data_IF_251596053705
#
_entry.id   IF_251596053705
#
_cell.length_a   1.000
_cell.length_b   1.000
_cell.length_c   1.000
_cell.angle_alpha   90.00
_cell.angle_beta   90.00
_cell.angle_gamma   90.00
#
_symmetry.space_group_name_H-M   'P 1'
#
loop_
_entity.id
_entity.type
_entity.pdbx_description
1 polymer ?
#
# COMPACT_ATOMS: atom_id res chain seq x y z
N UNK A 1 -9.19 5.49 8.05
CA UNK A 1 -9.31 3.88 7.11
C UNK A 1 -7.64 3.38 8.09
N UNK A 2 -8.13 2.36 8.33
CA UNK A 2 -7.22 1.32 8.96
C UNK A 2 -6.56 0.57 7.77
N UNK A 3 -4.84 0.42 7.91
CA UNK A 3 -4.41 -0.69 7.09
C UNK A 3 -4.76 -2.16 7.59
N UNK A 4 -4.61 -2.61 7.20
CA UNK A 4 -4.72 -4.37 7.25
C UNK A 4 -3.20 -4.57 7.02
N UNK A 5 -2.75 -4.78 8.56
CA UNK A 5 -1.42 -4.85 8.82
C UNK A 5 -1.20 -6.92 9.35
N UNK A 6 -0.77 -7.38 8.03
CA UNK A 6 -0.13 -9.13 8.73
C UNK A 6 1.12 -8.79 9.07
N UNK A 7 1.95 -8.10 9.02
CA UNK A 7 3.14 -8.25 9.85
C UNK A 7 4.15 -7.01 10.03
N UNK A 8 4.59 -6.61 10.87
CA UNK A 8 5.76 -5.00 10.87
C UNK A 8 6.67 -5.09 11.55
N UNK A 9 8.14 -4.99 11.56
CA UNK A 9 9.20 -4.84 12.35
C UNK A 9 9.71 -3.68 11.76
N UNK A 10 11.11 -3.24 12.29
CA UNK A 10 12.10 -2.02 12.07
C UNK A 10 12.14 -2.15 10.48
N UNK A 11 12.32 -3.13 10.31
CA UNK A 11 12.73 -3.40 8.47
C UNK A 11 11.82 -3.24 7.60
N UNK A 12 10.63 -4.37 7.70
CA UNK A 12 9.83 -4.52 6.55
C UNK A 12 8.41 -4.34 7.22
N UNK A 13 7.40 -3.66 6.25
CA UNK A 13 5.91 -4.03 7.21
C UNK A 13 5.11 -5.04 5.50
N UNK A 14 4.01 -6.06 6.14
CA UNK A 14 3.34 -6.66 5.16
C UNK A 14 2.21 -6.52 5.27
N UNK A 15 0.96 -5.77 4.32
CA UNK A 15 -0.05 -5.66 3.78
C UNK A 15 -1.00 -6.04 3.21
N UNK A 16 -2.13 -6.40 3.87
CA UNK A 16 -2.47 -7.57 3.34
C UNK A 16 -4.08 -6.39 2.03
N UNK A 17 -3.49 -5.96 0.98
CA UNK A 17 -4.32 -5.52 0.25
C UNK A 17 -5.76 -5.53 -0.38
N UNK A 18 -6.32 -4.75 -0.20
CA UNK A 18 -7.88 -4.91 -0.33
C UNK A 18 -8.22 -4.60 -2.26
N UNK A 19 -8.70 -5.36 -2.60
CA UNK A 19 -9.28 -5.31 -4.25
C UNK A 19 -9.73 -3.97 -4.38
N UNK A 20 -9.19 -3.30 -5.75
CA UNK A 20 -9.78 -1.86 -6.16
C UNK A 20 -8.75 -1.15 -5.85
N UNK A 21 -7.76 -1.11 -5.09
CA UNK A 21 -6.99 -0.36 -4.41
C UNK A 21 -5.53 -0.43 -4.92
N UNK A 22 -4.95 0.88 -5.79
CA UNK A 22 -3.79 0.86 -6.41
C UNK A 22 -2.60 0.38 -5.24
N UNK A 23 -1.71 -0.48 -5.56
CA UNK A 23 -0.63 -0.37 -5.36
C UNK A 23 0.54 1.19 -4.78
N UNK A 24 1.15 1.72 -5.90
CA UNK A 24 1.58 2.84 -6.07
C UNK A 24 0.40 4.03 -6.67
N UNK A 25 1.10 5.34 -6.29
CA UNK A 25 0.23 6.23 -7.37
C UNK A 25 0.03 5.88 -8.81
N UNK A 26 -1.47 6.43 -8.90
CA UNK A 26 -1.27 6.24 -10.35
C UNK A 26 -1.08 7.43 -11.28
N UNK A 27 -1.18 7.53 -12.74
CA UNK A 27 -1.10 8.88 -13.30
C UNK A 27 -2.57 9.54 -13.32
N UNK A 28 -2.46 10.99 -12.44
CA UNK A 28 -3.69 11.67 -12.94
C UNK A 28 -3.94 11.68 -11.00
N UNK A 29 -4.21 13.76 -11.08
CA UNK A 29 -5.00 13.99 -9.10
C UNK A 29 -5.61 12.76 -8.71
N UNK A 30 -6.34 12.39 -9.20
CA UNK A 30 -7.86 11.17 -8.50
C UNK A 30 -7.48 9.65 -8.30
N UNK A 31 -5.72 9.38 -8.39
CA UNK A 31 -5.49 8.16 -8.61
C UNK A 31 -4.14 8.37 -7.27
N UNK A 32 -3.90 9.00 -6.69
CA UNK A 32 -2.73 9.42 -5.54
C UNK A 32 -3.02 8.63 -4.31
N UNK A 33 -4.29 8.21 -3.79
CA UNK A 33 -5.06 7.20 -2.50
C UNK A 33 -4.43 5.74 -3.43
N UNK A 34 -3.54 5.00 -2.87
CA UNK A 34 -2.94 3.86 -3.16
C UNK A 34 -2.31 3.71 -1.81
N UNK A 35 -1.96 1.85 -1.78
CA UNK A 35 -1.41 1.91 -0.69
C UNK A 35 -0.50 2.29 0.23
N UNK A 36 0.62 2.38 -0.86
CA UNK A 36 1.95 3.07 -0.42
C UNK A 36 1.82 4.18 0.49
N UNK A 37 1.06 5.33 -0.53
CA UNK A 37 0.79 6.95 0.04
C UNK A 37 -0.47 6.50 1.57
N UNK A 38 -0.69 5.57 1.82
CA UNK A 38 -1.70 5.18 3.08
C UNK A 38 -0.59 4.32 4.26
N UNK A 39 0.49 3.84 3.92
CA UNK A 39 1.22 3.11 4.36
C UNK A 39 2.43 4.40 4.91
N UNK A 40 2.95 5.47 4.01
CA UNK A 40 3.66 6.42 4.36
C UNK A 40 2.88 7.50 5.55
N UNK A 41 2.20 7.14 5.76
CA UNK A 41 1.27 7.73 7.19
C UNK A 41 1.66 7.65 8.07
N UNK A 42 2.10 6.27 8.21
CA UNK A 42 2.51 5.85 9.44
C UNK A 42 3.81 5.08 9.53
N UNK A 43 4.41 4.93 8.00
CA UNK A 43 5.89 4.75 8.08
C UNK A 43 6.55 5.03 6.80
N UNK A 44 6.66 6.85 7.01
CA UNK A 44 7.36 8.01 6.03
C UNK A 44 8.70 7.57 5.02
N UNK A 45 9.30 6.60 5.61
CA UNK A 45 10.28 6.24 4.90
C UNK A 45 10.03 4.69 4.38
N UNK A 46 8.57 4.23 4.28
CA UNK A 46 8.37 3.01 3.54
C UNK A 46 8.57 3.20 1.78
N UNK A 47 9.11 2.04 0.72
CA UNK A 47 9.15 2.03 -0.52
C UNK A 47 8.51 1.47 -0.65
N UNK A 48 7.67 0.75 -1.50
CA UNK A 48 7.38 -0.09 -2.74
C UNK A 48 8.03 -1.06 -2.34
N UNK A 49 8.13 -2.46 -2.20
CA UNK A 49 9.13 -3.99 -3.19
C UNK A 49 8.58 -4.79 -4.05
N UNK A 50 6.94 -4.66 -3.79
CA UNK A 50 6.56 -5.11 -4.97
C UNK A 50 5.42 -4.83 -5.09
N UNK A 51 4.45 -4.98 -6.05
CA UNK A 51 3.09 -4.39 -6.57
C UNK A 51 2.26 -5.72 -6.68
N UNK A 52 0.85 -5.51 -6.32
CA UNK A 52 -0.42 -6.15 -7.30
C UNK A 52 -1.03 -4.94 -7.88
N UNK A 53 -1.77 -5.93 -8.94
CA UNK A 53 -2.65 -4.95 -9.79
C UNK A 53 -3.83 -4.71 -9.19
N UNK A 54 -4.98 -3.67 -9.51
CA UNK A 54 -6.02 -2.74 -8.56
C UNK A 54 -6.78 -4.16 -8.15
N UNK A 55 -6.79 -4.83 -9.11
CA UNK A 55 -7.87 -5.83 -9.06
C UNK A 55 -7.73 -6.82 -7.90
N UNK A 56 -6.12 -6.81 -7.95
CA UNK A 56 -5.46 -8.21 -7.02
C UNK A 56 -5.78 -7.88 -5.74
N UNK A 57 -6.60 -9.28 -4.96
CA UNK A 57 -6.50 -8.23 -3.07
C UNK A 57 -5.41 -9.44 -2.49
N UNK A 58 -4.92 -9.39 -1.17
CA UNK A 58 -3.90 -10.50 -0.53
C UNK A 58 -2.91 -9.32 0.14
N UNK A 59 -1.59 -10.71 0.25
CA UNK A 59 -0.32 -10.36 0.70
C UNK A 59 0.30 -10.78 -0.63
#
# INVERSE_FOLDING_TARGET
MNLDVVYSDAHLAVLNKPSGLLSVPGRGDDKQDCLISRAQRIWPDALTVHRLDMATSGL
#
